data_IF_551444880101
#
_entry.id   IF_551444880101
#
_cell.length_a   1.000
_cell.length_b   1.000
_cell.length_c   1.000
_cell.angle_alpha   90.00
_cell.angle_beta   90.00
_cell.angle_gamma   90.00
#
_symmetry.space_group_name_H-M   'P 1'
#
loop_
_entity.id
_entity.type
_entity.pdbx_description
1 polymer ?
#
# COMPACT_ATOMS: atom_id res chain seq x y z
N UNK A 1 4.77 -5.77 7.62
CA UNK A 1 4.06 -5.41 6.37
C UNK A 1 5.49 -5.19 5.03
N UNK A 2 5.59 -5.56 3.93
CA UNK A 2 6.60 -5.00 3.15
C UNK A 2 6.60 -3.87 2.83
N UNK A 3 7.34 -3.08 2.59
CA UNK A 3 8.20 -1.42 2.65
C UNK A 3 7.49 -1.03 1.33
N UNK A 4 6.38 -0.50 1.20
CA UNK A 4 5.74 0.06 -0.16
C UNK A 4 6.32 2.09 -0.51
N UNK A 5 7.18 2.01 -1.04
CA UNK A 5 7.64 3.68 -1.87
C UNK A 5 6.40 4.09 -2.59
N UNK A 6 5.97 4.98 -1.69
CA UNK A 6 5.01 6.41 -2.85
C UNK A 6 5.86 6.61 -4.15
N UNK A 7 5.16 7.48 -5.00
CA UNK A 7 5.20 7.06 -6.37
C UNK A 7 6.16 8.26 -7.08
N UNK A 8 7.54 7.90 -7.03
CA UNK A 8 8.65 8.20 -7.72
C UNK A 8 8.30 8.52 -9.00
N UNK A 9 8.12 9.28 -10.29
CA UNK A 9 8.18 9.23 -11.40
C UNK A 9 9.26 8.66 -12.03
N UNK A 10 9.29 7.92 -13.18
CA UNK A 10 10.12 7.10 -14.14
C UNK A 10 11.18 8.70 -14.33
N UNK A 11 10.65 9.58 -14.93
CA UNK A 11 11.39 11.22 -15.59
C UNK A 11 12.04 11.49 -14.12
N UNK A 12 11.79 11.96 -12.92
CA UNK A 12 12.22 12.12 -11.94
C UNK A 12 13.29 10.91 -11.29
N UNK A 13 13.16 9.72 -11.40
CA UNK A 13 14.34 8.44 -11.40
C UNK A 13 15.44 8.79 -12.39
N UNK A 14 14.80 9.06 -13.99
CA UNK A 14 16.18 9.22 -14.94
C UNK A 14 17.11 10.46 -14.46
N UNK A 15 15.87 11.04 -14.56
CA UNK A 15 16.60 12.97 -14.09
C UNK A 15 17.70 12.69 -12.98
N UNK A 16 17.34 12.24 -12.24
CA UNK A 16 18.33 12.17 -10.67
C UNK A 16 19.76 11.05 -10.89
N UNK A 17 19.50 10.06 -11.99
CA UNK A 17 20.47 8.95 -12.35
C UNK A 17 21.37 9.90 -13.05
N UNK A 18 21.04 10.66 -14.48
CA UNK A 18 22.30 11.36 -15.22
C UNK A 18 22.24 12.25 -14.47
N UNK A 19 21.56 12.68 -13.27
CA UNK A 19 22.65 14.51 -12.65
C UNK A 19 23.86 13.19 -12.16
N UNK A 20 23.50 12.18 -10.94
CA UNK A 20 24.53 11.41 -10.59
C UNK A 20 25.78 11.33 -11.60
N UNK A 21 25.26 10.39 -12.37
CA UNK A 21 26.48 9.95 -13.33
C UNK A 21 26.87 10.76 -14.37
N UNK A 22 26.60 12.22 -14.32
CA UNK A 22 27.25 13.33 -14.67
C UNK A 22 28.21 13.86 -13.77
N UNK A 23 28.06 13.43 -12.49
CA UNK A 23 28.82 14.28 -11.36
C UNK A 23 30.28 12.95 -11.53
N UNK A 24 29.90 12.04 -11.86
CA UNK A 24 30.87 10.68 -11.95
C UNK A 24 31.85 11.21 -13.09
N UNK A 25 30.88 11.12 -14.12
CA UNK A 25 31.73 11.24 -15.17
C UNK A 25 33.16 12.26 -15.01
N UNK A 26 32.21 13.97 -14.65
CA UNK A 26 33.30 14.80 -14.36
C UNK A 26 34.25 14.39 -13.41
N UNK A 27 33.98 13.87 -12.39
CA UNK A 27 35.25 13.28 -11.25
C UNK A 27 36.35 12.07 -12.27
N UNK A 28 35.89 11.66 -12.99
CA UNK A 28 36.64 11.01 -13.59
C UNK A 28 37.40 11.65 -14.56
N UNK A 29 36.62 12.83 -15.27
CA UNK A 29 37.42 13.56 -16.05
C UNK A 29 38.68 14.17 -15.46
N UNK A 30 38.18 14.48 -14.73
CA UNK A 30 39.10 15.36 -13.91
C UNK A 30 40.26 14.78 -12.70
N UNK A 31 40.03 13.48 -12.62
CA UNK A 31 41.18 12.51 -12.52
C UNK A 31 42.31 12.34 -13.02
N UNK A 32 41.78 12.34 -14.34
CA UNK A 32 42.62 12.23 -15.85
C UNK A 32 43.40 12.88 -16.20
N UNK A 33 43.08 14.12 -15.54
CA UNK A 33 43.33 15.52 -15.77
C UNK A 33 44.72 16.09 -14.72
N UNK A 34 44.26 15.22 -13.88
CA UNK A 34 44.84 15.88 -12.49
C UNK A 34 46.08 14.49 -12.64
N UNK A 35 46.53 13.50 -12.86
CA UNK A 35 47.88 12.85 -12.91
C UNK A 35 47.36 11.40 -11.83
N UNK A 36 45.90 10.98 -11.95
CA UNK A 36 45.63 9.88 -11.60
C UNK A 36 45.96 9.24 -10.62
N UNK A 37 46.20 9.84 -9.08
CA UNK A 37 46.33 9.31 -8.35
C UNK A 37 45.53 8.04 -7.17
N UNK A 38 45.37 6.89 -7.44
CA UNK A 38 44.43 5.87 -6.90
C UNK A 38 44.20 6.27 -5.58
N UNK A 39 44.09 7.02 -4.46
CA UNK A 39 43.87 7.66 -3.61
C UNK A 39 42.37 8.57 -3.88
N UNK A 40 42.45 9.64 -5.10
CA UNK A 40 41.43 10.62 -5.62
C UNK A 40 40.75 9.85 -5.93
N UNK A 41 41.00 8.62 -7.31
CA UNK A 41 40.09 7.47 -7.43
C UNK A 41 38.92 7.70 -6.25
N UNK A 42 39.33 7.06 -5.01
CA UNK A 42 38.91 6.39 -3.84
C UNK A 42 38.05 7.21 -3.07
N UNK A 43 38.62 8.72 -2.93
CA UNK A 43 37.92 9.99 -2.14
C UNK A 43 36.93 10.09 -2.77
N UNK A 44 36.87 10.28 -4.48
CA UNK A 44 36.25 10.74 -4.98
C UNK A 44 35.02 9.66 -5.53
N UNK A 45 35.45 8.28 -5.42
CA UNK A 45 34.40 6.96 -4.92
C UNK A 45 33.21 7.20 -3.68
N UNK A 46 34.09 7.53 -2.69
CA UNK A 46 33.33 7.46 -1.66
C UNK A 46 32.27 8.89 -1.51
N UNK A 47 32.92 9.91 -2.07
CA UNK A 47 31.88 10.88 -2.08
C UNK A 47 31.16 10.85 -3.22
N UNK A 48 30.96 10.43 -4.08
CA UNK A 48 30.10 9.94 -4.81
C UNK A 48 29.19 9.08 -4.38
N UNK A 49 29.59 8.31 -3.59
CA UNK A 49 28.51 6.92 -2.92
C UNK A 49 27.42 7.87 -1.84
N UNK A 50 28.41 8.87 -0.79
CA UNK A 50 27.78 9.69 0.08
C UNK A 50 27.11 10.74 -0.86
N UNK A 51 26.72 11.50 -1.55
CA UNK A 51 26.03 11.98 -2.62
C UNK A 51 25.02 11.46 -3.04
N UNK A 52 25.19 10.42 -3.62
CA UNK A 52 24.25 9.63 -4.13
C UNK A 52 23.04 8.81 -3.18
N UNK A 53 23.95 8.32 -1.89
CA UNK A 53 23.05 7.95 -0.72
C UNK A 53 22.20 9.32 -0.23
N UNK A 54 22.51 10.82 0.17
CA UNK A 54 21.65 11.99 0.09
C UNK A 54 20.66 12.07 -0.71
N UNK A 55 21.27 12.15 -2.12
CA UNK A 55 20.05 12.40 -3.04
C UNK A 55 18.86 11.72 -3.02
N UNK A 56 19.23 10.33 -3.51
CA UNK A 56 18.35 9.24 -3.44
C UNK A 56 17.52 9.38 -1.86
N UNK A 57 18.51 9.39 -0.56
CA UNK A 57 17.24 9.54 0.73
C UNK A 57 16.67 10.77 0.77
N UNK A 58 16.67 12.31 0.42
CA UNK A 58 16.45 13.21 0.59
C UNK A 58 15.17 13.64 -0.53
N UNK A 59 15.64 12.81 -1.76
CA UNK A 59 15.02 13.76 -3.15
C UNK A 59 14.14 12.49 -3.99
N UNK A 60 15.05 11.26 -3.67
CA UNK A 60 14.17 9.83 -4.18
C UNK A 60 13.17 9.06 -3.50
N UNK A 61 13.13 9.37 -2.01
CA UNK A 61 12.66 8.84 -0.85
C UNK A 61 11.53 9.94 -0.01
N UNK A 62 10.18 9.78 0.68
CA UNK A 62 9.40 10.59 1.40
C UNK A 62 9.91 10.13 2.29
N UNK A 63 8.82 10.53 3.61
CA UNK A 63 9.20 11.16 5.06
C UNK A 63 8.59 9.46 5.58
N UNK A 64 7.30 8.80 4.63
CA UNK A 64 7.33 7.36 5.55
C UNK A 64 8.18 6.28 5.18
N UNK A 65 8.77 6.41 3.86
CA UNK A 65 9.39 5.64 2.78
C UNK A 65 10.65 5.69 4.09
N UNK A 66 11.34 6.84 3.91
CA UNK A 66 12.62 6.64 4.85
C UNK A 66 11.99 5.81 5.99
N UNK A 67 11.40 5.84 7.11
CA UNK A 67 11.12 5.64 8.03
C UNK A 67 10.87 4.16 7.81
N UNK A 68 10.53 3.40 6.51
CA UNK A 68 10.73 1.99 6.25
C UNK A 68 11.98 1.57 6.18
N UNK A 69 12.53 1.99 5.25
CA UNK A 69 13.58 1.24 4.76
C UNK A 69 14.68 1.11 5.88
N UNK A 70 14.39 1.58 7.00
CA UNK A 70 15.35 1.47 8.68
C UNK A 70 14.75 0.69 9.01
N UNK A 71 13.33 0.43 9.05
CA UNK A 71 12.31 -0.49 9.80
C UNK A 71 12.59 -1.67 9.99
N UNK A 72 13.12 -2.64 10.99
CA UNK A 72 13.48 -3.63 11.39
C UNK A 72 12.29 -4.49 10.77
N UNK A 73 12.57 -5.51 10.02
CA UNK A 73 11.11 -6.52 9.49
C UNK A 73 10.99 -6.81 10.82
N UNK A 74 9.42 -6.68 11.00
CA UNK A 74 8.73 -6.73 12.68
C UNK A 74 8.45 -8.61 12.36
N UNK A 75 9.37 -9.50 11.61
CA UNK A 75 9.33 -11.15 11.51
C UNK A 75 10.26 -11.23 11.77
N UNK A 76 10.84 -12.23 13.08
CA UNK A 76 11.85 -12.73 13.00
C UNK A 76 11.98 -14.17 11.50
N UNK A 77 12.45 -13.46 10.11
CA UNK A 77 12.65 -14.72 9.46
C UNK A 77 13.78 -15.25 9.32
N UNK A 78 13.96 -16.69 8.91
CA UNK A 78 14.79 -17.09 9.31
C UNK A 78 15.87 -17.37 8.46
N UNK A 79 17.21 -17.49 9.24
CA UNK A 79 18.48 -16.70 8.34
C UNK A 79 18.58 -17.72 7.09
N UNK A 80 17.87 -18.91 6.75
CA UNK A 80 18.42 -19.83 5.68
C UNK A 80 17.84 -18.88 4.55
N UNK A 81 17.01 -18.01 4.96
CA UNK A 81 16.15 -17.14 3.51
C UNK A 81 17.23 -16.40 2.96
N UNK A 82 18.43 -15.96 3.87
CA UNK A 82 19.48 -15.50 3.00
C UNK A 82 20.66 -16.25 2.61
N UNK A 83 20.65 -17.34 3.28
CA UNK A 83 21.98 -17.98 2.92
C UNK A 83 21.84 -18.93 2.01
N UNK A 84 20.81 -19.42 2.06
CA UNK A 84 20.65 -20.47 1.15
C UNK A 84 20.35 -20.10 -0.36
N UNK A 85 19.85 -19.12 -0.84
CA UNK A 85 20.29 -18.13 -2.01
C UNK A 85 21.42 -18.31 -2.63
N UNK A 86 22.55 -17.73 -2.01
CA UNK A 86 23.29 -17.03 -2.12
C UNK A 86 24.53 -18.65 -2.99
N UNK A 87 24.46 -19.73 -1.68
CA UNK A 87 24.75 -20.89 -2.30
C UNK A 87 24.38 -21.67 -3.59
N UNK A 88 23.60 -21.44 -4.10
CA UNK A 88 22.42 -21.66 -5.01
C UNK A 88 23.32 -20.68 -6.04
N UNK A 89 23.40 -19.73 -5.77
CA UNK A 89 23.72 -18.24 -6.83
C UNK A 89 25.38 -18.69 -6.89
N UNK A 90 25.68 -18.76 -5.97
CA UNK A 90 27.56 -19.21 -6.07
C UNK A 90 27.86 -20.66 -6.69
N UNK A 91 26.94 -21.28 -6.67
CA UNK A 91 26.93 -22.60 -7.65
C UNK A 91 26.89 -22.80 -9.02
N UNK A 92 26.03 -21.37 -9.82
CA UNK A 92 25.66 -21.41 -10.86
C UNK A 92 27.40 -20.53 -11.08
N UNK A 93 27.74 -19.71 -10.65
CA UNK A 93 28.49 -18.62 -10.58
C UNK A 93 29.96 -19.94 -11.10
N UNK A 94 30.07 -20.36 -10.01
CA UNK A 94 31.37 -21.52 -10.21
C UNK A 94 31.11 -22.35 -11.09
N UNK A 95 29.86 -22.89 -11.58
CA UNK A 95 29.74 -23.69 -12.93
C UNK A 95 29.64 -22.84 -14.14
N UNK A 96 29.48 -21.47 -14.24
CA UNK A 96 29.94 -20.43 -15.63
C UNK A 96 30.96 -20.41 -15.59
N UNK A 97 32.10 -20.10 -14.54
CA UNK A 97 33.58 -19.74 -14.33
C UNK A 97 34.13 -21.26 -15.25
N UNK A 98 33.57 -22.22 -15.00
CA UNK A 98 34.50 -23.37 -15.26
C UNK A 98 33.83 -24.19 -16.69
N UNK A 99 32.32 -23.75 -17.42
CA UNK A 99 31.73 -24.00 -18.71
C UNK A 99 33.00 -22.35 -19.47
N UNK A 100 32.94 -21.13 -18.84
CA UNK A 100 34.45 -20.65 -19.76
C UNK A 100 35.67 -20.90 -20.09
N UNK A 101 35.88 -21.59 -18.56
CA UNK A 101 37.49 -21.48 -19.18
C UNK A 101 37.50 -23.03 -19.85
N UNK A 102 36.37 -24.22 -20.09
CA UNK A 102 36.72 -25.40 -20.83
C UNK A 102 35.85 -24.96 -22.61
N UNK A 103 34.91 -24.12 -22.81
CA UNK A 103 33.95 -23.84 -23.59
C UNK A 103 35.21 -22.54 -24.54
N UNK A 104 35.00 -21.73 -23.66
CA UNK A 104 34.79 -20.05 -24.07
C UNK A 104 36.39 -19.63 -23.26
N UNK A 105 37.90 -19.72 -24.12
CA UNK A 105 38.73 -19.59 -23.77
C UNK A 105 39.57 -18.29 -23.40
N UNK A 106 39.17 -17.24 -24.37
CA UNK A 106 39.72 -16.16 -24.48
C UNK A 106 38.51 -15.29 -23.64
N UNK A 107 37.35 -15.78 -23.67
CA UNK A 107 36.44 -14.58 -22.60
C UNK A 107 37.30 -15.45 -20.64
N UNK A 108 37.64 -16.35 -21.01
CA UNK A 108 38.15 -16.60 -19.44
C UNK A 108 38.91 -15.96 -19.29
N UNK A 109 40.20 -15.59 -20.06
CA UNK A 109 41.46 -14.91 -19.93
C UNK A 109 40.96 -13.49 -19.77
N UNK A 110 40.41 -12.75 -20.22
CA UNK A 110 39.71 -11.20 -20.33
C UNK A 110 38.84 -11.35 -18.93
N UNK A 111 38.35 -12.32 -18.24
CA UNK A 111 37.72 -12.53 -16.97
C UNK A 111 38.91 -12.69 -15.96
N UNK A 112 39.53 -13.72 -16.13
CA UNK A 112 40.81 -13.56 -14.95
C UNK A 112 41.51 -12.38 -15.32
N UNK A 113 41.95 -11.62 -16.24
CA UNK A 113 42.61 -10.54 -16.31
C UNK A 113 41.90 -9.58 -15.70
N UNK A 114 40.72 -9.45 -15.97
CA UNK A 114 40.16 -8.53 -14.62
C UNK A 114 39.93 -8.33 -13.04
N UNK A 115 40.17 -10.02 -12.92
CA UNK A 115 40.41 -10.14 -11.71
C UNK A 115 42.04 -10.23 -11.27
N UNK A 116 42.53 -10.07 -12.03
CA UNK A 116 44.31 -9.74 -11.83
C UNK A 116 44.48 -8.46 -11.77
N UNK A 117 43.76 -7.29 -12.30
CA UNK A 117 43.64 -6.17 -12.46
C UNK A 117 43.23 -5.63 -10.96
N UNK A 118 42.71 -6.29 -10.00
CA UNK A 118 42.06 -6.19 -8.62
C UNK A 118 43.81 -6.54 -7.97
N UNK A 119 43.79 -7.41 -8.32
CA UNK A 119 45.32 -8.27 -7.15
C UNK A 119 46.61 -7.66 -7.69
N UNK A 120 46.46 -6.67 -8.78
CA UNK A 120 48.15 -5.79 -9.46
C UNK A 120 47.75 -4.24 -8.04
N UNK A 121 46.44 -3.78 -7.70
CA UNK A 121 46.66 -3.06 -7.10
C UNK A 121 47.13 -3.22 -5.97
N UNK A 122 47.79 -2.31 -5.65
CA UNK A 122 48.66 -2.60 -4.24
C UNK A 122 48.00 -2.74 -3.11
N UNK A 123 47.72 -4.12 -2.91
CA UNK A 123 46.68 -4.16 -1.57
C UNK A 123 47.23 -4.78 -0.17
N UNK A 124 48.98 -5.35 -0.59
CA UNK A 124 49.80 -5.51 0.11
C UNK A 124 50.73 -4.10 0.60
N UNK A 125 51.15 -2.99 -0.55
CA UNK A 125 51.80 -2.28 0.04
C UNK A 125 51.35 -0.77 0.59
N UNK A 126 50.46 -0.52 0.16
CA UNK A 126 49.75 0.72 0.75
C UNK A 126 48.60 0.45 1.90
N UNK A 127 48.22 0.23 3.69
CA UNK A 127 47.18 -0.03 4.30
C UNK A 127 46.08 1.11 4.18
N UNK A 128 46.81 2.32 3.75
CA UNK A 128 45.80 3.44 3.57
C UNK A 128 44.49 3.10 1.99
N UNK A 129 45.33 2.68 1.30
CA UNK A 129 44.43 2.04 -0.05
C UNK A 129 43.92 1.26 -0.01
N UNK A 130 44.37 0.05 0.77
CA UNK A 130 43.63 -1.32 1.37
C UNK A 130 42.62 -0.83 2.18
N UNK A 131 42.33 0.42 3.04
CA UNK A 131 41.38 0.80 3.86
C UNK A 131 40.04 1.21 3.26
N UNK A 132 40.22 2.25 2.26
CA UNK A 132 39.78 2.98 1.31
C UNK A 132 39.11 2.33 0.32
N UNK A 133 39.38 1.40 -0.50
CA UNK A 133 38.85 0.29 -1.10
C UNK A 133 37.57 -0.49 0.02
N UNK A 134 38.10 -0.92 0.81
CA UNK A 134 37.55 -1.86 1.90
C UNK A 134 35.97 -1.05 2.11
N UNK A 135 35.98 0.41 2.23
CA UNK A 135 35.04 0.60 3.15
C UNK A 135 34.49 1.62 1.92
N UNK A 136 34.63 1.48 0.52
CA UNK A 136 34.46 1.95 -0.92
C UNK A 136 33.61 0.68 -1.24
N UNK A 137 34.32 -0.42 -1.35
CA UNK A 137 33.33 -1.90 -2.10
C UNK A 137 32.37 -2.72 -0.92
N UNK A 138 33.47 -2.39 0.17
CA UNK A 138 32.41 -3.32 1.00
C UNK A 138 32.06 -2.83 1.57
N UNK A 139 31.44 -1.73 2.67
CA UNK A 139 30.46 -1.19 2.77
C UNK A 139 29.58 -0.28 2.14
N UNK A 140 30.00 0.84 1.47
CA UNK A 140 29.63 1.76 0.98
C UNK A 140 28.75 1.33 -0.33
N UNK A 141 29.33 0.73 -1.45
CA UNK A 141 28.67 0.36 -2.33
C UNK A 141 27.78 -0.53 -2.36
N UNK A 142 27.22 -1.68 -1.46
CA UNK A 142 26.45 -2.42 -1.15
C UNK A 142 24.85 -1.46 -0.79
N UNK A 143 25.80 -0.68 0.08
CA UNK A 143 24.09 0.50 0.79
C UNK A 143 23.23 1.09 0.10
N UNK A 144 24.31 1.98 -1.17
CA UNK A 144 23.77 2.69 -1.61
C UNK A 144 23.16 2.02 -3.50
N UNK A 145 24.09 1.03 -3.53
CA UNK A 145 23.76 -0.11 -4.69
C UNK A 145 22.55 -0.76 -4.46
N UNK A 146 21.91 -1.35 -3.04
CA UNK A 146 20.69 -1.96 -2.66
C UNK A 146 19.75 -0.87 -2.53
N UNK A 147 19.68 0.15 -2.21
CA UNK A 147 18.67 1.29 -2.27
C UNK A 147 18.39 1.78 -3.71
N UNK A 148 19.39 1.74 -4.43
CA UNK A 148 18.63 2.23 -5.69
C UNK A 148 18.07 1.00 -6.41
N UNK A 149 19.17 -0.26 -6.52
CA UNK A 149 18.31 -1.28 -7.23
C UNK A 149 17.03 -1.89 -6.52
N UNK A 150 17.10 -2.36 -5.27
CA UNK A 150 15.92 -3.40 -4.52
C UNK A 150 15.28 -2.08 -4.06
N UNK A 151 15.16 -1.08 -3.50
CA UNK A 151 14.85 -0.10 -2.98
C UNK A 151 14.18 0.66 -3.84
N UNK A 152 14.18 0.93 -5.14
CA UNK A 152 13.38 2.35 -6.17
C UNK A 152 13.76 1.08 -7.04
N UNK A 153 14.56 0.91 -8.12
CA UNK A 153 14.17 0.27 -9.40
C UNK A 153 13.38 -0.81 -9.67
N UNK A 154 13.84 -2.08 -9.17
CA UNK A 154 13.15 -3.20 -8.74
C UNK A 154 11.83 -3.08 -8.30
N UNK A 155 11.70 -1.82 -7.32
CA UNK A 155 10.11 -1.20 -7.13
C UNK A 155 9.36 -0.89 -8.46
N UNK A 156 10.23 -0.13 -9.25
CA UNK A 156 9.75 0.45 -9.98
C UNK A 156 9.38 -0.31 -11.49
N UNK A 157 9.94 -1.38 -11.70
CA UNK A 157 9.80 -2.31 -12.73
C UNK A 157 8.76 -2.96 -12.09
N UNK A 158 8.43 -3.69 -10.95
CA UNK A 158 7.47 -4.53 -10.37
C UNK A 158 6.05 -4.03 -10.56
N UNK A 159 6.22 -2.34 -10.74
CA UNK A 159 5.20 -1.55 -10.41
C UNK A 159 4.16 -2.42 -12.20
N UNK A 160 4.77 -2.33 -12.85
CA UNK A 160 4.14 -2.64 -14.16
C UNK A 160 4.24 -4.35 -15.12
N UNK A 161 4.89 -4.85 -14.41
CA UNK A 161 5.73 -6.14 -15.14
C UNK A 161 5.50 -7.03 -13.74
N UNK A 162 5.59 -8.47 -14.60
CA UNK A 162 5.39 -9.73 -13.47
C UNK A 162 6.62 -9.61 -12.67
N UNK A 163 6.79 -10.09 -11.26
CA UNK A 163 8.19 -10.25 -10.34
C UNK A 163 9.55 -10.62 -10.86
N UNK A 164 8.44 -11.92 -11.68
CA UNK A 164 10.12 -12.71 -12.08
C UNK A 164 10.48 -11.75 -13.30
N UNK A 165 9.61 -11.02 -14.20
CA UNK A 165 10.19 -9.92 -15.02
C UNK A 165 11.18 -8.60 -14.61
N UNK A 166 10.17 -8.32 -13.37
CA UNK A 166 10.87 -7.20 -12.58
C UNK A 166 12.38 -7.67 -12.40
N UNK A 167 12.93 -9.12 -11.52
CA UNK A 167 13.83 -9.59 -11.37
C UNK A 167 15.33 -9.72 -12.43
N UNK A 168 14.49 -10.29 -13.45
CA UNK A 168 15.52 -10.69 -14.58
C UNK A 168 15.90 -9.38 -15.11
N UNK A 169 15.05 -8.06 -15.31
CA UNK A 169 15.34 -7.14 -15.80
C UNK A 169 16.29 -5.95 -15.12
N UNK A 170 16.17 -6.28 -13.60
CA UNK A 170 16.85 -5.42 -12.49
C UNK A 170 18.05 -5.51 -12.57
N UNK A 171 18.42 -7.33 -12.62
CA UNK A 171 19.70 -8.27 -12.33
C UNK A 171 20.47 -8.11 -13.41
N UNK A 172 20.03 -7.85 -14.81
CA UNK A 172 20.80 -7.78 -16.35
C UNK A 172 20.85 -5.94 -16.16
N UNK A 173 20.83 -4.96 -15.52
CA UNK A 173 20.89 -3.91 -15.46
C UNK A 173 22.28 -3.57 -14.37
N UNK A 174 21.80 -4.33 -13.08
CA UNK A 174 22.71 -4.76 -12.28
C UNK A 174 24.01 -5.53 -12.77
N UNK A 175 24.15 -6.52 -13.17
CA UNK A 175 25.13 -7.13 -14.05
C UNK A 175 26.23 -6.05 -14.99
N UNK A 176 25.29 -5.94 -16.22
CA UNK A 176 25.73 -4.17 -16.98
C UNK A 176 26.55 -3.73 -16.28
N UNK A 177 26.19 -3.22 -15.62
CA UNK A 177 27.21 -2.14 -15.07
C UNK A 177 28.35 -2.13 -14.60
N UNK A 178 29.09 -4.03 -13.89
CA UNK A 178 29.83 -4.44 -13.90
C UNK A 178 31.08 -4.97 -14.85
N UNK A 179 30.23 -4.38 -16.17
CA UNK A 179 31.04 -5.02 -17.60
C UNK A 179 31.81 -6.14 -17.57
N UNK A 180 33.03 -6.51 -17.13
CA UNK A 180 33.99 -8.11 -17.33
C UNK A 180 32.57 -9.40 -16.64
N UNK A 181 32.38 -8.84 -15.32
CA UNK A 181 31.75 -9.54 -14.14
C UNK A 181 30.13 -9.04 -14.24
N UNK A 182 29.82 -9.16 -15.60
CA UNK A 182 28.61 -9.32 -15.74
C UNK A 182 27.22 -10.09 -15.55
N UNK A 183 27.72 -11.47 -15.65
CA UNK A 183 27.30 -12.79 -15.51
C UNK A 183 26.79 -12.84 -13.87
N UNK A 184 28.37 -13.33 -13.88
CA UNK A 184 28.32 -13.17 -12.00
C UNK A 184 27.62 -12.35 -11.36
N UNK A 185 27.39 -10.96 -11.36
CA UNK A 185 27.11 -10.44 -10.66
C UNK A 185 25.78 -9.94 -10.93
N UNK A 186 25.06 -10.47 -12.37
CA UNK A 186 23.27 -10.72 -12.44
C UNK A 186 23.27 -12.02 -12.21
N UNK A 187 23.70 -13.06 -11.86
CA UNK A 187 22.96 -13.85 -11.09
C UNK A 187 23.26 -13.45 -9.27
N UNK A 188 24.54 -13.01 -8.98
CA UNK A 188 23.84 -12.38 -7.36
C UNK A 188 22.87 -10.98 -7.32
N UNK A 189 22.74 -10.11 -8.40
CA UNK A 189 21.74 -9.69 -8.84
C UNK A 189 20.16 -10.11 -8.85
N UNK A 190 20.54 -11.41 -9.23
CA UNK A 190 18.93 -11.77 -9.08
C UNK A 190 18.14 -12.23 -8.17
N UNK A 191 19.90 -13.26 -7.00
CA UNK A 191 19.48 -13.87 -5.72
C UNK A 191 19.21 -12.87 -4.92
N UNK A 192 19.89 -11.31 -4.67
CA UNK A 192 19.22 -10.30 -4.01
C UNK A 192 18.50 -9.71 -3.80
N UNK A 193 17.31 -9.68 -5.43
CA UNK A 193 16.32 -9.49 -5.78
C UNK A 193 15.30 -10.32 -5.20
N UNK A 194 15.76 -11.71 -5.23
CA UNK A 194 14.69 -12.79 -4.73
C UNK A 194 14.62 -12.71 -3.21
N UNK A 195 15.84 -12.97 -2.35
CA UNK A 195 16.18 -12.58 -0.65
C UNK A 195 15.11 -11.10 -0.62
N UNK A 196 15.38 -10.10 -1.17
CA UNK A 196 14.52 -8.61 -1.06
C UNK A 196 12.96 -9.39 -1.37
N UNK A 197 12.80 -9.79 -2.65
CA UNK A 197 10.84 -9.93 -2.37
C UNK A 197 10.95 -10.94 -1.69
N UNK A 198 10.98 -11.58 -1.09
CA UNK A 198 10.81 -13.17 0.06
C UNK A 198 10.99 -11.98 1.38
N UNK A 199 12.03 -11.63 1.68
CA UNK A 199 11.78 -11.10 3.41
C UNK A 199 11.49 -9.93 3.17
N UNK A 200 11.17 -8.62 2.49
CA UNK A 200 11.23 -7.32 2.16
C UNK A 200 12.10 -6.10 3.36
N UNK A 201 13.41 -7.00 3.31
CA UNK A 201 14.11 -6.31 4.26
C UNK A 201 15.58 -5.88 3.17
N UNK A 202 15.56 -4.42 2.90
CA UNK A 202 16.86 -4.17 2.32
C UNK A 202 18.11 -4.58 3.50
N UNK A 203 17.80 -4.53 4.84
CA UNK A 203 19.11 -4.29 5.48
C UNK A 203 20.27 -5.79 5.28
N UNK A 204 19.03 -7.05 4.91
CA UNK A 204 19.29 -8.07 5.02
C UNK A 204 19.97 -8.55 3.86
N UNK A 205 19.66 -7.59 2.90
CA UNK A 205 20.28 -7.87 1.27
C UNK A 205 21.53 -6.92 1.12
N UNK A 206 21.26 -5.85 1.77
CA UNK A 206 22.39 -5.00 1.83
C UNK A 206 24.11 -5.98 2.67
N UNK A 207 23.74 -6.65 3.61
CA UNK A 207 24.34 -7.43 4.59
C UNK A 207 25.21 -8.73 3.84
N UNK A 208 23.79 -9.03 3.19
CA UNK A 208 24.20 -10.40 1.78
C UNK A 208 25.31 -10.09 0.91
N UNK A 209 24.98 -8.48 0.34
CA UNK A 209 26.28 -8.37 -0.56
C UNK A 209 26.98 -7.56 0.16
N UNK A 210 27.46 -7.05 1.24
CA UNK A 210 28.28 -7.15 1.96
C UNK A 210 29.28 -8.16 2.26
N UNK A 211 28.80 -9.24 2.37
CA UNK A 211 29.52 -10.68 2.56
C UNK A 211 29.88 -10.81 1.33
N UNK A 212 29.07 -10.97 -0.02
CA UNK A 212 29.13 -11.09 -1.21
C UNK A 212 30.51 -10.21 -1.53
N UNK A 213 31.06 -8.93 -1.35
CA UNK A 213 31.90 -8.13 -1.79
C UNK A 213 33.29 -8.40 -0.78
N UNK A 214 33.34 -8.70 0.86
CA UNK A 214 33.77 -9.40 1.36
C UNK A 214 34.51 -10.93 1.17
N UNK A 215 33.85 -11.26 0.27
CA UNK A 215 34.09 -12.61 -0.22
C UNK A 215 35.24 -12.43 -1.01
N UNK A 216 34.57 -11.72 -2.35
CA UNK A 216 35.74 -11.25 -3.27
C UNK A 216 37.17 -10.84 -2.99
N UNK A 217 36.63 -9.23 -2.20
CA UNK A 217 37.85 -8.63 -2.10
C UNK A 217 38.58 -9.54 -1.31
N UNK A 218 38.74 -10.33 -0.34
CA UNK A 218 39.00 -11.47 0.49
C UNK A 218 40.25 -12.39 -0.49
N UNK A 219 39.56 -12.69 -1.62
CA UNK A 219 40.12 -13.55 -2.82
C UNK A 219 41.78 -13.42 -3.17
N UNK A 220 41.80 -12.41 -3.82
CA UNK A 220 43.59 -11.60 -3.73
C UNK A 220 44.27 -12.12 -2.30
N UNK A 221 43.55 -11.73 -1.74
CA UNK A 221 44.08 -11.86 -0.39
C UNK A 221 44.75 -13.59 0.11
N UNK A 222 43.74 -13.79 -0.12
CA UNK A 222 44.19 -15.74 -0.14
C UNK A 222 44.65 -16.52 -0.88
N UNK A 223 44.44 -15.55 -2.32
CA UNK A 223 45.74 -16.17 -3.24
C UNK A 223 47.06 -16.10 -3.61
N UNK A 224 47.17 -14.59 -2.86
CA UNK A 224 48.55 -13.99 -2.58
C UNK A 224 49.47 -14.75 -1.94
N UNK A 225 50.59 -15.17 -2.40
CA UNK A 225 51.52 -16.24 -1.87
C UNK A 225 51.94 -16.98 -1.32
N UNK A 226 50.70 -17.81 -1.16
CA UNK A 226 50.56 -19.00 0.37
C UNK A 226 50.16 -19.96 -0.38
N UNK A 227 51.26 -21.06 -0.74
CA UNK A 227 51.38 -22.22 -0.69
C UNK A 227 52.03 -22.60 -1.99
N UNK A 228 53.44 -23.01 -2.07
CA UNK A 228 54.02 -24.02 -3.31
C UNK A 228 53.52 -25.14 -4.04
N UNK A 229 52.44 -25.82 -3.10
CA UNK A 229 51.87 -27.17 -3.58
C UNK A 229 49.95 -26.66 -4.05
N UNK A 230 49.75 -25.29 -3.92
CA UNK A 230 47.92 -24.62 -4.08
C UNK A 230 47.36 -25.97 -3.74
N UNK A 231 47.86 -26.64 -2.66
CA UNK A 231 46.71 -27.31 -1.64
C UNK A 231 45.60 -26.72 -0.64
N UNK A 232 46.16 -25.68 0.20
CA UNK A 232 45.61 -24.75 0.87
C UNK A 232 44.29 -24.26 0.19
N UNK A 233 44.41 -23.90 -0.70
CA UNK A 233 43.56 -23.08 -2.00
C UNK A 233 42.42 -24.15 -2.65
N UNK A 234 43.18 -25.34 -3.60
CA UNK A 234 42.45 -26.55 -3.42
C UNK A 234 41.30 -27.10 -2.68
N UNK A 235 41.85 -26.82 -1.07
CA UNK A 235 40.79 -27.42 0.32
C UNK A 235 40.17 -26.48 0.36
N UNK A 236 39.92 -25.47 0.30
CA UNK A 236 39.33 -24.17 0.46
C UNK A 236 37.93 -23.79 -0.27
N UNK A 237 38.73 -24.51 -1.86
CA UNK A 237 37.84 -24.14 -3.01
C UNK A 237 37.12 -25.80 -2.92
N UNK A 238 37.34 -26.58 -2.79
CA UNK A 238 36.87 -27.85 -2.52
C UNK A 238 35.78 -27.75 -1.34
N UNK A 239 36.09 -27.17 -0.62
CA UNK A 239 35.33 -26.92 0.69
C UNK A 239 33.94 -26.10 0.04
N UNK A 240 34.51 -25.04 -0.48
CA UNK A 240 33.51 -23.52 -0.77
C UNK A 240 32.40 -24.65 -1.81
N UNK A 241 32.92 -25.63 -2.77
CA UNK A 241 32.43 -26.03 -3.75
C UNK A 241 31.27 -27.23 -3.08
N UNK A 242 31.75 -27.83 -1.96
CA UNK A 242 30.89 -28.67 -0.83
C UNK A 242 29.35 -27.73 -0.70
N UNK A 243 29.63 -26.39 -0.04
CA UNK A 243 28.32 -25.88 0.86
C UNK A 243 27.80 -25.38 -0.53
N UNK A 244 28.10 -24.92 -1.58
CA UNK A 244 27.51 -24.25 -2.66
C UNK A 244 26.69 -25.59 -3.15
N UNK A 245 26.93 -27.15 -3.62
CA UNK A 245 26.51 -27.80 -3.78
C UNK A 245 25.42 -28.90 -2.34
N UNK A 246 25.67 -28.73 -1.01
CA UNK A 246 24.91 -29.02 -0.31
C UNK A 246 23.76 -28.11 -0.38
N UNK A 247 24.16 -27.21 -0.29
CA UNK A 247 23.04 -25.55 0.07
C UNK A 247 22.36 -25.93 -0.86
N UNK A 248 22.86 -25.84 -2.46
CA UNK A 248 22.02 -26.23 -3.04
C UNK A 248 20.66 -27.17 -3.31
N UNK A 249 21.14 -28.24 -2.81
CA UNK A 249 19.92 -29.29 -2.78
C UNK A 249 19.18 -28.64 -1.79
N UNK A 250 19.73 -28.40 -0.41
CA UNK A 250 18.85 -28.08 0.59
C UNK A 250 17.93 -26.84 0.21
N UNK A 251 17.99 -26.05 -0.59
CA UNK A 251 17.43 -25.08 -1.46
C UNK A 251 16.48 -25.22 -2.29
N UNK A 252 16.66 -26.43 -3.11
CA UNK A 252 15.75 -27.56 -4.12
C UNK A 252 14.68 -28.25 -3.20
N UNK A 253 15.73 -29.04 -2.06
CA UNK A 253 14.38 -29.76 -0.93
C UNK A 253 13.47 -28.42 -0.31
N UNK A 254 13.86 -27.66 0.03
CA UNK A 254 13.08 -26.95 1.06
C UNK A 254 11.90 -26.02 -0.07
N UNK A 255 12.39 -25.22 -1.10
CA UNK A 255 11.59 -24.82 -2.50
C UNK A 255 10.35 -26.27 -3.01
N UNK A 256 10.50 -27.62 -3.17
CA UNK A 256 10.08 -28.47 -3.28
C UNK A 256 9.02 -28.60 -2.35
N UNK A 257 9.60 -28.88 -1.13
CA UNK A 257 8.63 -29.04 0.51
C UNK A 257 7.92 -27.97 0.61
N UNK A 258 8.08 -26.49 0.03
CA UNK A 258 7.61 -25.17 0.53
C UNK A 258 7.12 -24.75 -0.79
N UNK A 259 5.79 -25.13 -1.86
CA UNK A 259 5.65 -24.37 -3.50
C UNK A 259 5.29 -23.29 -3.36
N UNK A 260 4.91 -22.89 -2.15
CA UNK A 260 4.21 -21.29 -2.22
C UNK A 260 5.29 -20.49 -2.08
N UNK A 261 6.61 -21.03 -1.88
CA UNK A 261 8.33 -20.20 -2.00
C UNK A 261 8.63 -20.31 -3.12
N UNK A 262 8.50 -20.91 -3.94
CA UNK A 262 8.59 -20.04 -5.30
C UNK A 262 7.67 -19.76 -6.30
N UNK A 263 6.70 -19.36 -5.35
CA UNK A 263 5.38 -19.11 -6.40
C UNK A 263 5.85 -17.53 -6.07
N UNK A 264 6.20 -16.82 -7.12
CA UNK A 264 6.12 -15.47 -7.74
C UNK A 264 5.02 -15.06 -7.70
N UNK A 265 4.30 -14.96 -6.85
CA UNK A 265 2.87 -14.09 -6.57
C UNK A 265 3.09 -12.78 -7.46
N UNK A 266 1.96 -12.07 -7.60
CA UNK A 266 1.97 -10.71 -8.63
C UNK A 266 2.54 -10.01 -7.86
N UNK A 267 3.14 -8.72 -8.62
CA UNK A 267 4.00 -7.54 -8.42
C UNK A 267 4.08 -7.59 -6.50
N UNK A 268 5.08 -7.34 -5.48
CA UNK A 268 4.88 -7.09 -4.12
C UNK A 268 3.72 -6.75 -3.51
N UNK A 269 3.14 -5.50 -4.54
CA UNK A 269 1.64 -4.84 -4.00
C UNK A 269 0.71 -5.89 -3.96
N UNK A 270 0.85 -7.25 -5.00
CA UNK A 270 -0.62 -8.31 -4.48
C UNK A 270 -0.23 -9.52 -4.08
N UNK A 271 0.83 -10.31 -3.34
CA UNK A 271 1.69 -10.85 -2.55
C UNK A 271 0.71 -10.45 -1.25
N UNK A 272 -0.52 -10.26 -0.90
CA UNK A 272 -1.00 -10.84 0.34
C UNK A 272 -2.50 -10.56 0.08
N UNK A 273 -2.92 -11.49 -1.03
CA UNK A 273 -4.31 -11.99 -1.75
C UNK A 273 -4.56 -12.73 -0.80
N UNK A 274 -4.66 -13.21 0.91
CA UNK A 274 -5.22 -14.26 1.52
C UNK A 274 -7.11 -14.36 0.77
N UNK A 275 -6.79 -15.61 0.76
CA UNK A 275 -8.55 -16.15 0.04
C UNK A 275 -9.08 -16.00 0.98
N UNK A 276 -10.21 -15.39 0.82
CA UNK A 276 -11.14 -15.40 1.18
C UNK A 276 -11.68 -15.89 2.55
N UNK A 277 -11.77 -16.00 3.72
CA UNK A 277 -12.52 -16.30 4.92
C UNK A 277 -13.58 -16.18 5.06
N UNK A 278 -14.62 -15.79 3.78
CA UNK A 278 -16.44 -16.05 3.95
C UNK A 278 -16.14 -17.10 2.65
N UNK A 279 -15.97 -18.42 2.91
CA UNK A 279 -16.89 -19.23 2.46
C UNK A 279 -18.12 -19.01 2.97
N UNK A 280 -19.03 -18.81 1.71
CA UNK A 280 -20.29 -19.10 1.68
C UNK A 280 -20.51 -20.91 1.53
N UNK A 281 -20.35 -21.55 2.81
CA UNK A 281 -21.01 -23.17 2.42
C UNK A 281 -20.98 -23.27 4.44
N UNK A 282 -20.98 -22.33 5.07
CA UNK A 282 -21.20 -22.80 6.51
C UNK A 282 -22.87 -22.82 6.52
N UNK A 283 -23.80 -24.22 6.83
CA UNK A 283 -25.05 -24.67 7.21
C UNK A 283 -24.62 -23.82 9.07
N UNK A 284 -25.25 -22.65 8.85
CA UNK A 284 -25.52 -22.05 9.97
C UNK A 284 -26.52 -22.83 10.69
N UNK A 285 -25.42 -23.75 11.76
CA UNK A 285 -25.99 -23.83 13.15
C UNK A 285 -27.47 -22.79 13.45
N UNK A 286 -28.67 -24.03 14.05
CA UNK A 286 -29.54 -23.02 14.26
C UNK A 286 -29.88 -21.68 15.48
N UNK A 287 -28.75 -21.36 15.54
CA UNK A 287 -28.84 -20.28 16.95
C UNK A 287 -29.12 -19.19 16.65
N UNK A 288 -29.68 -18.79 15.14
CA UNK A 288 -29.86 -17.46 14.64
C UNK A 288 -31.22 -17.46 14.36
N UNK A 289 -31.87 -18.59 15.00
CA UNK A 289 -33.94 -18.98 14.59
C UNK A 289 -34.48 -17.36 15.56
N UNK A 290 -33.80 -17.05 16.47
CA UNK A 290 -34.17 -15.95 17.88
C UNK A 290 -34.29 -14.54 16.74
N UNK A 291 -33.23 -14.24 15.85
CA UNK A 291 -33.28 -12.97 15.39
C UNK A 291 -34.24 -13.18 13.98
N UNK A 292 -34.88 -14.21 13.32
CA UNK A 292 -36.53 -13.88 12.85
C UNK A 292 -37.19 -13.44 12.89
N UNK A 293 -37.43 -12.83 13.79
CA UNK A 293 -38.84 -12.49 14.43
C UNK A 293 -39.09 -10.89 14.07
N UNK A 294 -37.84 -10.44 14.13
CA UNK A 294 -38.00 -8.86 13.22
C UNK A 294 -37.29 -8.43 12.46
N UNK A 295 -37.73 -8.13 11.67
CA UNK A 295 -37.78 -7.89 9.94
C UNK A 295 -37.10 -6.34 9.83
N UNK A 296 -36.08 -5.88 9.70
CA UNK A 296 -35.42 -4.56 9.13
C UNK A 296 -35.83 -4.43 7.66
N UNK A 297 -36.46 -3.36 7.83
CA UNK A 297 -36.33 -2.40 6.14
C UNK A 297 -36.08 -1.53 5.92
N UNK A 298 -35.13 -1.65 5.26
CA UNK A 298 -33.94 0.04 4.91
C UNK A 298 -35.21 1.03 4.13
N UNK A 299 -35.68 2.19 4.46
CA UNK A 299 -35.93 3.26 3.89
C UNK A 299 -34.98 4.14 3.34
N UNK A 300 -33.90 3.48 3.09
CA UNK A 300 -33.02 4.99 2.56
C UNK A 300 -32.71 4.97 1.04
N UNK A 301 -32.08 5.55 0.76
CA UNK A 301 -31.65 5.84 -0.75
C UNK A 301 -30.14 5.93 -0.73
N UNK A 302 -29.88 5.27 -2.12
CA UNK A 302 -28.18 4.68 -2.23
C UNK A 302 -27.59 6.20 -2.65
N UNK A 303 -26.37 6.11 -1.70
CA UNK A 303 -25.39 7.18 -1.90
C UNK A 303 -24.84 6.96 -3.43
N UNK A 304 -24.90 7.62 -4.27
CA UNK A 304 -24.17 7.85 -5.36
C UNK A 304 -23.16 8.41 -6.20
N UNK A 305 -22.15 8.56 -6.97
CA UNK A 305 -21.23 9.46 -7.31
C UNK A 305 -22.32 9.88 -8.42
N UNK A 306 -22.18 11.68 -8.55
CA UNK A 306 -23.13 12.03 -9.25
C UNK A 306 -24.52 11.94 -8.96
N UNK A 307 -24.61 11.58 -8.20
CA UNK A 307 -25.92 11.56 -8.33
C UNK A 307 -26.93 12.76 -8.15
N UNK A 308 -28.28 13.40 -7.93
CA UNK A 308 -28.83 14.11 -8.19
C UNK A 308 -28.82 15.05 -6.84
N UNK A 309 -28.69 16.20 -6.73
CA UNK A 309 -28.50 17.05 -5.57
C UNK A 309 -29.58 18.00 -5.78
N UNK A 310 -29.85 18.88 -4.42
CA UNK A 310 -30.42 20.43 -4.56
C UNK A 310 -29.92 21.35 -5.40
N UNK A 311 -30.80 21.96 -6.50
CA UNK A 311 -30.32 22.97 -7.19
C UNK A 311 -29.65 24.12 -6.69
N UNK A 312 -28.30 24.12 -7.23
CA UNK A 312 -27.25 24.66 -6.96
C UNK A 312 -26.26 24.68 -5.75
N UNK A 313 -26.55 23.20 -5.00
CA UNK A 313 -25.82 22.74 -4.28
C UNK A 313 -24.34 21.91 -4.60
N UNK A 314 -23.01 21.38 -4.13
CA UNK A 314 -21.94 20.66 -4.59
C UNK A 314 -22.21 18.96 -4.81
N UNK A 315 -21.95 18.90 -5.68
CA UNK A 315 -22.15 17.44 -6.20
C UNK A 315 -21.70 16.72 -5.21
N UNK A 316 -22.02 15.24 -5.07
CA UNK A 316 -21.92 14.30 -4.82
C UNK A 316 -20.61 13.67 -5.62
N UNK A 317 -19.75 13.29 -5.02
CA UNK A 317 -18.80 12.76 -5.70
C UNK A 317 -17.75 11.14 -4.47
N UNK A 318 -17.83 10.32 -5.69
CA UNK A 318 -17.09 9.10 -4.38
C UNK A 318 -16.14 8.60 -5.82
N UNK A 319 -14.70 8.82 -5.00
CA UNK A 319 -13.57 8.64 -6.02
C UNK A 319 -13.11 7.78 -5.47
N UNK A 320 -12.77 6.45 -6.04
CA UNK A 320 -11.33 5.25 -5.86
C UNK A 320 -10.07 6.59 -5.36
N UNK A 321 -9.32 6.15 -4.14
CA UNK A 321 -8.56 6.71 -3.38
C UNK A 321 -7.41 5.63 -3.41
N UNK A 322 -7.53 4.46 -3.30
CA UNK A 322 -7.19 3.32 -3.36
C UNK A 322 -7.81 1.98 -3.54
N UNK A 323 -7.32 0.84 -4.73
CA UNK A 323 -8.15 -0.07 -4.86
C UNK A 323 -7.18 -1.41 -4.37
N UNK A 324 -8.40 -2.60 -4.15
CA UNK A 324 -7.47 -3.92 -4.20
C UNK A 324 -6.49 -4.04 -4.58
N UNK A 325 -6.51 -4.19 -5.96
CA UNK A 325 -5.66 -4.61 -6.96
C UNK A 325 -4.38 -3.47 -6.94
N UNK A 326 -4.51 -2.05 -6.57
CA UNK A 326 -3.13 -1.16 -7.00
C UNK A 326 -2.50 -1.26 -5.16
N UNK A 327 -3.06 -1.20 -3.99
CA UNK A 327 -2.66 -0.72 -2.51
C UNK A 327 -2.69 -2.03 -1.57
N UNK A 328 -4.06 -3.07 -1.80
CA UNK A 328 -4.51 -4.37 -1.07
C UNK A 328 -5.51 -4.17 -0.07
N UNK A 329 -5.90 -2.79 -0.35
CA UNK A 329 -7.42 -2.22 0.35
C UNK A 329 -8.16 -1.54 -0.50
N UNK A 330 -9.44 -1.43 -0.57
CA UNK A 330 -10.08 -0.55 -1.33
C UNK A 330 -10.08 0.79 -0.09
N UNK A 331 -10.27 1.80 -0.78
CA UNK A 331 -11.02 3.09 0.09
C UNK A 331 -11.54 4.32 -0.75
N UNK A 332 -12.78 4.60 -0.64
CA UNK A 332 -13.22 5.81 -1.71
C UNK A 332 -12.93 6.86 -0.48
N UNK A 333 -12.72 7.77 -1.26
CA UNK A 333 -13.21 9.34 -0.74
C UNK A 333 -14.55 9.63 -0.90
N UNK A 334 -15.52 10.68 -0.32
CA UNK A 334 -16.42 10.53 -0.73
C UNK A 334 -16.86 12.39 0.10
N UNK A 335 -16.97 13.06 -1.15
CA UNK A 335 -17.14 14.36 -1.05
C UNK A 335 -18.44 14.77 -1.47
N UNK A 336 -19.46 14.93 -0.10
CA UNK A 336 -20.70 15.69 -0.62
C UNK A 336 -21.02 16.54 0.70
N UNK A 337 -22.50 17.07 0.16
CA UNK A 337 -22.67 18.39 1.29
C UNK A 337 -23.63 17.14 2.08
N UNK A 338 -24.30 17.88 3.35
CA UNK A 338 -24.82 17.59 4.69
C UNK A 338 -26.37 17.34 4.06
N UNK A 339 -26.67 17.38 3.05
CA UNK A 339 -27.53 17.49 2.66
C UNK A 339 -28.68 16.00 1.25
N UNK A 340 -27.32 15.36 1.28
CA UNK A 340 -27.14 14.49 0.30
C UNK A 340 -27.93 12.96 0.68
N UNK A 341 -28.48 12.75 -0.46
CA UNK A 341 -29.71 11.54 -0.16
C UNK A 341 -29.95 11.27 1.09
N UNK A 342 -30.57 10.36 1.95
CA UNK A 342 -31.20 10.56 2.79
C UNK A 342 -30.96 10.34 3.92
N UNK A 343 -31.18 11.76 4.29
CA UNK A 343 -30.61 13.04 5.42
C UNK A 343 -31.23 12.88 6.33
N UNK A 344 -30.82 14.19 7.30
CA UNK A 344 -31.67 14.81 8.48
C UNK A 344 -31.61 16.30 8.74
N UNK A 345 -32.57 17.39 8.44
CA UNK A 345 -32.24 18.38 8.98
C UNK A 345 -32.77 19.21 10.57
N UNK A 346 -31.48 19.77 10.62
CA UNK A 346 -31.62 20.41 11.89
C UNK A 346 -32.25 21.58 12.20
N UNK A 347 -32.63 22.29 12.83
CA UNK A 347 -32.89 23.60 13.73
C UNK A 347 -32.14 24.53 13.22
N UNK A 348 -30.80 24.68 13.01
CA UNK A 348 -30.05 25.36 12.46
C UNK A 348 -29.89 25.59 10.65
N UNK A 349 -30.40 24.68 10.09
CA UNK A 349 -30.84 24.55 8.91
C UNK A 349 -31.51 26.09 8.18
N UNK A 350 -32.28 26.44 9.14
CA UNK A 350 -33.38 27.39 9.01
C UNK A 350 -33.26 28.60 9.60
N UNK A 351 -32.61 28.46 10.85
CA UNK A 351 -32.78 29.05 12.28
C UNK A 351 -30.97 29.67 12.39
N UNK A 352 -31.32 30.96 12.68
CA UNK A 352 -29.67 31.46 12.71
C UNK A 352 -29.20 31.13 14.33
N UNK A 353 -28.73 30.48 14.84
CA UNK A 353 -28.23 30.22 16.09
C UNK A 353 -29.12 28.54 16.50
N UNK A 354 -29.71 28.48 15.83
CA UNK A 354 -31.20 27.28 15.81
C UNK A 354 -29.88 25.89 16.55
N UNK A 355 -30.50 24.76 17.26
CA UNK A 355 -30.14 23.77 17.63
C UNK A 355 -29.38 23.00 16.63
N UNK A 356 -28.60 22.24 16.22
CA UNK A 356 -27.65 21.94 15.38
C UNK A 356 -27.58 20.19 15.80
N UNK A 357 -27.00 19.43 15.10
CA UNK A 357 -26.90 17.88 15.33
C UNK A 357 -26.40 17.64 16.66
N UNK A 358 -25.22 18.43 17.15
CA UNK A 358 -24.84 18.11 18.80
C UNK A 358 -25.58 18.05 19.82
N UNK A 359 -26.89 19.20 19.63
CA UNK A 359 -27.99 19.40 20.63
C UNK A 359 -29.00 18.40 20.10
N UNK A 360 -29.36 17.64 19.74
CA UNK A 360 -30.42 16.81 19.31
C UNK A 360 -30.18 15.65 20.33
N UNK A 361 -31.16 15.65 20.98
CA UNK A 361 -31.54 14.38 21.87
C UNK A 361 -31.99 12.85 21.02
N UNK A 362 -31.20 12.03 20.72
CA UNK A 362 -30.90 10.96 20.06
C UNK A 362 -32.37 9.49 20.28
N UNK A 363 -32.83 9.90 21.45
CA UNK A 363 -34.00 9.28 21.52
C UNK A 363 -35.03 9.73 21.22
N UNK A 364 -35.24 10.79 20.40
CA UNK A 364 -36.43 11.68 19.24
C UNK A 364 -36.50 10.81 18.10
N UNK A 365 -34.75 9.86 17.66
CA UNK A 365 -34.65 9.32 16.27
C UNK A 365 -34.61 7.87 16.34
N UNK A 366 -35.59 7.10 17.36
CA UNK A 366 -35.93 5.96 17.73
C UNK A 366 -37.02 5.71 18.54
N UNK A 367 -38.17 5.28 17.94
CA UNK A 367 -39.28 4.86 18.44
C UNK A 367 -40.16 4.73 17.82
N UNK A 368 -41.25 4.23 17.88
CA UNK A 368 -42.56 4.48 17.44
C UNK A 368 -43.06 5.41 16.10
N UNK A 369 -43.28 5.00 14.63
CA UNK A 369 -43.65 5.55 13.53
C UNK A 369 -44.48 5.41 13.21
N UNK A 370 -45.53 5.95 12.58
CA UNK A 370 -46.89 5.87 11.43
C UNK A 370 -45.86 5.74 9.95
N UNK A 371 -46.74 5.88 8.95
CA UNK A 371 -46.58 5.43 7.92
C UNK A 371 -48.05 5.74 7.17
N UNK A 372 -47.69 6.99 6.25
CA UNK A 372 -48.99 8.03 5.95
C UNK A 372 -48.86 7.59 4.37
N UNK A 373 -49.70 7.24 3.27
CA UNK A 373 -49.65 7.31 2.02
C UNK A 373 -49.62 8.40 1.82
N UNK A 374 -50.13 9.82 2.07
CA UNK A 374 -49.90 11.13 1.56
C UNK A 374 -49.76 11.56 2.45
N UNK A 375 -49.95 13.40 2.29
CA UNK A 375 -49.52 14.48 3.14
C UNK A 375 -50.81 14.83 4.11
N UNK A 376 -51.67 14.52 3.33
CA UNK A 376 -53.22 14.87 4.12
C UNK A 376 -53.60 13.74 5.00
N UNK A 377 -53.12 12.49 5.00
CA UNK A 377 -53.90 11.46 5.27
C UNK A 377 -54.29 11.70 6.83
N UNK A 378 -55.37 11.67 7.85
CA UNK A 378 -55.23 12.03 8.97
C UNK A 378 -54.52 11.08 9.78
N UNK A 379 -53.53 11.63 11.10
CA UNK A 379 -52.82 10.58 11.94
C UNK A 379 -53.17 9.63 12.94
N UNK A 380 -53.12 8.69 13.76
CA UNK A 380 -53.63 8.73 14.78
C UNK A 380 -53.24 9.75 16.12
N UNK A 381 -53.85 9.81 16.95
CA UNK A 381 -53.64 10.73 18.13
C UNK A 381 -52.54 10.03 19.21
N UNK A 382 -51.15 11.29 19.18
CA UNK A 382 -50.44 10.79 20.28
C UNK A 382 -49.26 10.08 19.04
N UNK A 383 -49.39 10.61 17.64
CA UNK A 383 -48.11 10.25 16.82
C UNK A 383 -47.59 11.21 16.91
N UNK A 384 -46.05 10.98 17.32
CA UNK A 384 -44.56 11.43 17.81
C UNK A 384 -43.92 11.16 16.51
N UNK A 385 -43.57 10.70 15.36
CA UNK A 385 -42.97 10.37 14.64
C UNK A 385 -44.42 9.84 13.33
N UNK A 386 -43.91 10.49 11.98
CA UNK A 386 -44.78 10.51 10.90
C UNK A 386 -43.70 10.23 9.73
N UNK A 387 -43.95 9.23 8.52
CA UNK A 387 -43.29 9.64 7.47
C UNK A 387 -44.56 8.95 6.63
N UNK A 388 -44.30 10.11 5.07
CA UNK A 388 -45.22 10.35 4.22
C UNK A 388 -44.90 9.95 2.97
N UNK A 389 -45.50 8.80 2.69
CA UNK A 389 -45.19 8.32 1.03
C UNK A 389 -45.17 9.40 -0.31
N UNK A 390 -46.02 10.01 0.00
CA UNK A 390 -46.68 11.30 -1.23
C UNK A 390 -47.06 12.34 -0.81
N UNK A 391 -47.06 13.31 -1.89
CA UNK A 391 -47.62 14.65 -1.44
C UNK A 391 -46.65 15.46 -0.32
N UNK A 392 -46.47 16.70 -1.05
CA UNK A 392 -46.01 17.75 -0.44
C UNK A 392 -46.45 18.47 0.92
N UNK A 393 -46.15 18.98 2.20
CA UNK A 393 -47.13 19.28 3.31
C UNK A 393 -47.22 21.39 2.69
N UNK A 394 -48.35 20.76 3.71
CA UNK A 394 -48.88 22.63 3.14
C UNK A 394 -48.63 23.35 5.11
N UNK A 395 -48.72 24.74 4.64
CA UNK A 395 -48.73 25.21 5.93
C UNK A 395 -49.82 24.68 7.22
N UNK A 396 -50.86 24.85 6.55
CA UNK A 396 -51.92 24.10 7.44
C UNK A 396 -51.70 22.83 7.82
N UNK A 397 -50.58 22.06 7.20
CA UNK A 397 -50.48 20.34 7.35
C UNK A 397 -49.86 21.05 8.99
N UNK A 398 -48.37 21.68 8.40
CA UNK A 398 -47.33 21.66 9.20
C UNK A 398 -47.67 22.12 10.57
N UNK A 399 -49.32 23.32 10.82
CA UNK A 399 -49.08 23.66 11.75
C UNK A 399 -50.40 22.75 12.54
N UNK A 400 -51.15 21.42 11.79
CA UNK A 400 -51.76 20.45 12.68
C UNK A 400 -50.63 19.63 13.24
N UNK A 401 -49.19 19.10 12.95
CA UNK A 401 -48.90 18.53 13.23
C UNK A 401 -47.80 19.17 14.57
N UNK A 402 -47.57 20.21 14.34
CA UNK A 402 -47.01 20.98 15.79
C UNK A 402 -47.47 21.30 16.61
N UNK A 403 -49.28 21.16 16.50
CA UNK A 403 -49.99 21.26 17.45
C UNK A 403 -50.82 19.79 17.89
N UNK A 404 -50.59 19.12 17.31
CA UNK A 404 -50.37 17.28 17.55
C UNK A 404 -49.49 16.54 18.39
N UNK A 405 -48.12 17.35 18.40
CA UNK A 405 -46.90 16.84 19.42
C UNK A 405 -46.12 15.90 18.42
N UNK A 406 -46.00 16.12 17.15
CA UNK A 406 -45.16 15.90 16.35
C UNK A 406 -44.38 16.04 16.76
N UNK A 407 -42.75 15.12 16.61
CA UNK A 407 -41.18 15.15 17.21
C UNK A 407 -40.35 15.07 15.74
N UNK A 408 -40.73 14.06 14.89
CA UNK A 408 -39.84 13.18 13.62
C UNK A 408 -41.09 13.61 12.64
N UNK A 409 -41.16 14.23 11.22
CA UNK A 409 -41.64 14.21 10.27
C UNK A 409 -40.49 13.74 8.71
N UNK A 410 -40.93 12.49 7.84
CA UNK A 410 -40.41 12.66 6.74
C UNK A 410 -40.87 12.26 5.59
N UNK A 411 -40.36 12.46 4.54
CA UNK A 411 -40.60 12.64 3.13
C UNK A 411 -39.94 11.42 2.40
N UNK A 412 -40.41 11.38 1.27
CA UNK A 412 -39.74 10.35 -0.17
C UNK A 412 -39.01 11.87 -0.97
N UNK A 413 -39.84 12.70 -1.44
CA UNK A 413 -39.25 13.87 -1.80
C UNK A 413 -37.82 14.29 -1.48
N UNK A 414 -36.80 15.09 -1.83
CA UNK A 414 -35.86 16.10 -1.98
C UNK A 414 -36.06 17.27 -0.96
N UNK A 415 -37.07 17.23 -0.82
CA UNK A 415 -37.69 18.69 0.37
C UNK A 415 -39.16 18.31 0.85
N UNK A 416 -39.28 18.83 1.73
CA UNK A 416 -40.86 18.56 2.40
C UNK A 416 -42.24 19.25 2.22
N UNK A 417 -41.55 20.39 1.24
CA UNK A 417 -42.41 21.75 0.27
C UNK A 417 -41.93 22.28 -0.70
N UNK A 418 -42.66 21.91 -1.29
CA UNK A 418 -42.81 22.10 -3.41
C UNK A 418 -41.93 23.25 -3.68
N UNK A 419 -41.65 24.60 -2.95
CA UNK A 419 -41.25 25.47 -3.16
C UNK A 419 -40.95 26.93 -2.52
N UNK A 420 -39.67 27.55 -2.66
CA UNK A 420 -39.68 28.55 -1.82
C UNK A 420 -40.73 29.23 -1.02
N UNK A 421 -40.79 30.64 -0.84
CA UNK A 421 -39.92 30.24 0.77
C UNK A 421 -39.45 29.56 1.77
N UNK A 422 -39.95 27.98 1.57
CA UNK A 422 -39.76 27.41 2.20
C UNK A 422 -40.59 27.56 3.91
N UNK A 423 -41.74 27.73 4.07
CA UNK A 423 -42.51 28.23 5.25
C UNK A 423 -42.56 27.11 5.72
N UNK A 424 -43.20 26.06 5.44
CA UNK A 424 -43.01 24.56 6.19
C UNK A 424 -41.89 24.48 6.78
N UNK A 425 -40.66 23.93 6.30
CA UNK A 425 -39.49 24.05 6.81
C UNK A 425 -39.04 24.75 7.88
N UNK A 426 -39.28 26.29 8.08
CA UNK A 426 -39.27 27.04 8.96
C UNK A 426 -40.26 27.19 10.17
N UNK A 427 -41.31 26.91 9.70
CA UNK A 427 -42.49 26.00 10.73
C UNK A 427 -42.30 25.25 11.92
N UNK A 428 -41.63 24.18 11.04
CA UNK A 428 -40.85 22.94 11.54
C UNK A 428 -40.36 22.90 12.39
N UNK A 429 -38.94 23.42 11.82
CA UNK A 429 -37.52 23.33 12.61
C UNK A 429 -37.98 24.21 13.69
N UNK A 430 -38.60 25.53 13.48
CA UNK A 430 -38.95 26.46 14.77
C UNK A 430 -39.90 25.95 15.78
N UNK A 431 -40.52 25.09 15.79
CA UNK A 431 -41.01 24.29 17.03
C UNK A 431 -40.13 22.80 17.43
N UNK A 432 -38.94 23.08 16.96
CA UNK A 432 -37.98 21.87 17.47
C UNK A 432 -38.13 20.52 16.40
N UNK A 433 -38.93 20.05 15.71
CA UNK A 433 -39.54 18.85 14.76
C UNK A 433 -38.64 18.51 13.71
N UNK A 434 -37.64 17.55 13.78
CA UNK A 434 -36.64 17.11 13.14
C UNK A 434 -37.08 16.44 11.65
N UNK A 435 -37.00 16.95 10.57
CA UNK A 435 -36.75 16.70 9.12
C UNK A 435 -36.28 15.37 8.89
N UNK A 436 -36.93 14.38 7.79
CA UNK A 436 -36.18 13.38 7.42
C UNK A 436 -36.53 13.27 5.71
N UNK A 437 -35.87 13.15 4.76
CA UNK A 437 -35.93 13.45 3.39
C UNK A 437 -35.11 12.75 3.00
N UNK A 438 -36.00 12.30 1.78
CA UNK A 438 -34.89 11.59 0.32
C UNK A 438 -35.31 9.81 1.05
N UNK A 439 -36.42 9.54 1.39
CA UNK A 439 -36.51 8.38 1.98
C UNK A 439 -37.33 7.57 0.82
N UNK A 440 -36.86 6.32 0.60
CA UNK A 440 -37.50 4.89 -0.24
C UNK A 440 -38.41 4.26 0.73
N UNK A 441 -39.62 4.83 0.39
CA UNK A 441 -41.04 3.89 0.95
C UNK A 441 -41.60 2.66 0.39
N UNK A 442 -41.24 2.77 -1.35
CA UNK A 442 -41.83 2.15 -2.11
C UNK A 442 -42.23 0.57 -1.69
N UNK A 443 -41.26 0.27 -0.68
CA UNK A 443 -41.42 -1.45 -0.23
C UNK A 443 -42.08 -1.34 1.07
N UNK A 444 -42.49 -0.22 1.48
CA UNK A 444 -43.18 -0.54 3.23
C UNK A 444 -44.45 -0.48 2.73
N UNK A 445 -45.06 -1.55 3.05
CA UNK A 445 -46.88 -1.89 3.11
C UNK A 445 -47.58 -2.16 4.69
N UNK A 446 -46.82 -2.01 5.86
CA UNK A 446 -47.43 -1.47 6.90
C UNK A 446 -47.79 -0.08 7.28
N UNK A 447 -47.76 0.04 8.17
CA UNK A 447 -48.84 1.77 9.10
C UNK A 447 -47.69 1.85 10.34
N UNK A 448 -47.60 1.12 10.91
CA UNK A 448 -46.76 0.85 12.38
C UNK A 448 -45.71 0.35 12.59
N UNK A 449 -44.36 1.44 12.67
CA UNK A 449 -43.32 0.79 13.21
C UNK A 449 -42.11 0.99 14.12
N UNK A 450 -41.07 0.44 14.00
CA UNK A 450 -39.98 1.20 15.22
C UNK A 450 -38.88 1.82 14.03
N UNK A 451 -38.94 3.40 14.09
CA UNK A 451 -38.05 3.84 13.15
C UNK A 451 -36.59 3.98 14.15
N UNK A 452 -35.50 4.17 13.19
CA UNK A 452 -34.49 4.00 13.41
C UNK A 452 -33.48 4.99 12.64
N UNK A 453 -33.01 6.25 12.68
CA UNK A 453 -33.00 7.43 12.00
C UNK A 453 -31.41 7.79 12.66
N UNK A 454 -30.40 7.56 12.45
CA UNK A 454 -29.16 8.19 13.33
C UNK A 454 -28.69 8.85 12.51
N UNK A 455 -28.05 9.79 12.10
CA UNK A 455 -27.36 10.46 11.70
C UNK A 455 -26.10 10.24 11.77
N UNK A 456 -24.45 10.62 10.87
CA UNK A 456 -23.63 10.88 10.58
C UNK A 456 -23.54 11.74 11.73
N UNK A 457 -22.40 11.33 12.85
CA UNK A 457 -22.03 12.58 13.81
C UNK A 457 -21.04 13.77 13.06
N UNK A 458 -21.47 14.37 12.63
CA UNK A 458 -20.66 16.24 11.85
C UNK A 458 -21.03 17.32 13.09
N UNK A 459 -19.81 17.34 13.61
CA UNK A 459 -19.85 18.60 14.72
C UNK A 459 -20.28 19.96 14.35
N UNK A 460 -21.25 20.80 14.70
CA UNK A 460 -21.78 21.67 14.67
C UNK A 460 -22.71 21.54 13.10
N UNK A 461 -22.73 20.43 12.65
CA UNK A 461 -24.03 20.38 11.21
C UNK A 461 -25.01 20.88 11.42
N UNK A 462 -25.90 21.58 10.32
CA UNK A 462 -27.17 21.69 10.37
C UNK A 462 -28.32 20.99 9.67
N UNK A 463 -27.44 19.46 8.72
CA UNK A 463 -27.98 18.65 8.72
C UNK A 463 -27.55 17.59 8.35
N UNK A 464 -27.24 16.18 8.47
CA UNK A 464 -26.85 14.96 8.31
C UNK A 464 -27.31 14.07 7.57
N UNK A 465 -26.31 13.21 6.56
CA UNK A 465 -26.85 11.83 6.35
C UNK A 465 -27.01 10.83 7.18
N UNK A 466 -27.94 9.94 7.21
CA UNK A 466 -28.65 8.99 7.94
C UNK A 466 -28.74 7.52 7.12
N UNK A 467 -28.53 6.53 7.95
CA UNK A 467 -28.91 5.15 7.36
C UNK A 467 -30.08 4.96 8.26
N UNK A 468 -31.67 4.90 7.84
CA UNK A 468 -32.97 5.05 8.20
C UNK A 468 -33.29 3.34 8.12
N UNK A 469 -33.82 2.70 8.93
CA UNK A 469 -34.83 1.91 9.21
C UNK A 469 -36.05 1.72 9.84
N UNK A 470 -36.90 1.08 9.03
CA UNK A 470 -38.21 0.32 9.85
C UNK A 470 -37.97 -1.10 10.55
N UNK A 471 -38.14 -1.13 12.01
CA UNK A 471 -38.23 -2.80 12.52
C UNK A 471 -39.10 -2.96 12.67
N UNK A 472 -39.72 -3.85 11.81
CA UNK A 472 -41.43 -4.42 11.84
C UNK A 472 -41.28 -5.51 13.09
N UNK A 473 -41.69 -5.50 14.28
CA UNK A 473 -42.04 -6.47 15.16
C UNK A 473 -43.37 -7.24 14.68
N UNK A 474 -43.65 -8.44 14.33
CA UNK A 474 -44.65 -9.18 13.80
C UNK A 474 -45.37 -9.54 14.98
N UNK A 475 -45.06 -8.71 16.10
CA UNK A 475 -46.20 -9.43 17.41
C UNK A 475 -46.92 -8.28 17.60
N UNK A 476 -47.22 -6.99 17.26
CA UNK A 476 -47.84 -5.91 17.25
C UNK A 476 -49.06 -6.20 17.22
N UNK A 477 -49.58 -7.27 16.16
CA UNK A 477 -50.75 -6.99 15.52
C UNK A 477 -51.50 -8.77 16.38
N UNK A 478 -50.77 -9.22 17.27
CA UNK A 478 -51.06 -10.57 18.25
C UNK A 478 -51.49 -9.97 19.51
#
# INVERSE_FOLDING_TARGET
MPVRFEKMSVSKFILMLVAVFAVLILSVVALTVTGGSPYIVYYIQILFYIIMFIVYYYFGLTARERKLLMAKGQEKKPLHLAVVPFLAGGLITFLYVLALQQWLPGMYESYMEAAEQMQGISLFSDPLELVLMFISVVILAPIVEEIVFRGIFFNLLNRKRSTLAAMIISSLVFGFLHAETMVPTAVIGFVLCFIYHRTGSLILVMAGHMVNNLIAFSMPLLIGDADPLGTTLQILGGVLVLLYVVGSIYFVYYAVRNRSFLAFDGPMHRAAGVKSAYRKDHEVSDQNAQYREKKVIDISKTLEDGMPVYPGDPEVRIQEVASISEDGYAVRSIQMNTHASTHMDFPSHFIENGANQDDVDLSLLYGDVFVAENAEEFLPEGTERVLYKEGYLTEERAQALIQGGVKVVGTVHDSIEEHAPYAVHQMLLNSGIIILENLNLAHVTGRRYTLCAFPLKISGAEAAPARVVLIDDLRRDS
#
